data_IF_339745904781
#
_entry.id   IF_339745904781
#
_cell.length_a   1.000
_cell.length_b   1.000
_cell.length_c   1.000
_cell.angle_alpha   90.00
_cell.angle_beta   90.00
_cell.angle_gamma   90.00
#
_symmetry.space_group_name_H-M   'P 1'
#
loop_
_entity.id
_entity.type
_entity.pdbx_description
1 polymer ?
#
# COMPACT_ATOMS: atom_id res chain seq x y z
N UNK A 1 -0.93 -39.14 8.75
CA UNK A 1 0.51 -38.13 7.94
C UNK A 1 -0.40 -36.75 7.38
N UNK A 2 -1.67 -36.52 7.08
CA UNK A 2 -1.93 -35.36 6.74
C UNK A 2 -2.91 -34.22 7.45
N UNK A 3 -2.47 -33.79 9.18
CA UNK A 3 -2.88 -32.76 9.70
C UNK A 3 -1.96 -31.57 9.54
N UNK A 4 -0.51 -32.44 9.97
CA UNK A 4 0.68 -31.66 9.90
C UNK A 4 0.98 -30.84 8.69
N UNK A 5 0.73 -31.41 7.01
CA UNK A 5 1.03 -31.01 5.97
C UNK A 5 -0.10 -30.24 6.05
N UNK A 6 -1.28 -29.99 6.29
CA UNK A 6 -1.96 -28.98 6.13
C UNK A 6 -1.74 -28.01 7.31
N UNK A 7 -1.05 -27.98 8.19
CA UNK A 7 -1.13 -26.90 8.99
C UNK A 7 0.47 -26.03 8.11
N UNK A 8 1.18 -26.88 7.49
CA UNK A 8 2.51 -26.40 6.78
C UNK A 8 1.84 -25.99 5.16
N UNK A 9 0.90 -26.48 4.71
CA UNK A 9 0.19 -25.95 3.58
C UNK A 9 -0.08 -24.65 3.88
N UNK A 10 -0.63 -24.36 5.05
CA UNK A 10 -2.05 -22.95 5.72
C UNK A 10 -0.14 -22.24 5.89
N UNK A 11 0.52 -22.61 6.42
CA UNK A 11 2.06 -22.02 6.32
C UNK A 11 2.15 -21.37 4.96
N UNK A 12 2.17 -19.43 4.96
CA UNK A 12 2.43 -18.45 4.10
C UNK A 12 1.49 -17.57 3.68
N UNK A 13 0.40 -17.33 4.27
CA UNK A 13 -0.36 -16.32 4.51
C UNK A 13 0.33 -15.95 5.99
N UNK A 14 1.20 -14.88 5.63
CA UNK A 14 2.16 -14.16 6.84
C UNK A 14 0.87 -13.49 7.27
N UNK A 15 0.86 -14.44 8.75
CA UNK A 15 -0.63 -14.15 9.72
C UNK A 15 -0.87 -12.83 10.24
N UNK A 16 0.05 -11.74 10.19
CA UNK A 16 0.22 -10.08 10.09
C UNK A 16 -0.95 -9.83 9.19
N UNK A 17 -0.38 -10.00 7.35
CA UNK A 17 -1.73 -9.20 6.89
C UNK A 17 -2.94 -10.12 7.13
N UNK A 18 -3.65 -10.65 7.53
CA UNK A 18 -4.94 -11.26 7.68
C UNK A 18 -5.59 -11.76 7.06
N UNK A 19 -6.33 -11.09 6.37
CA UNK A 19 -7.43 -11.47 5.32
C UNK A 19 -6.86 -9.78 4.48
N UNK A 20 -5.87 -8.67 4.31
CA UNK A 20 -5.97 -7.66 3.72
C UNK A 20 -5.12 -8.43 2.04
N UNK A 21 -5.84 -7.37 1.21
CA UNK A 21 -5.50 -8.12 -0.39
C UNK A 21 -4.54 -6.61 -1.02
N UNK A 22 -4.40 -5.42 -0.35
CA UNK A 22 -4.06 -4.00 -1.16
C UNK A 22 -2.84 -4.13 -1.70
N UNK A 23 -1.67 -4.65 -1.70
CA UNK A 23 -0.17 -5.18 -2.63
C UNK A 23 -0.76 -5.55 -4.04
N UNK A 24 -2.23 -6.54 -3.79
CA UNK A 24 -2.40 -6.96 -4.81
C UNK A 24 -3.59 -6.19 -5.88
N UNK A 25 -4.07 -5.39 -4.82
CA UNK A 25 -5.28 -4.70 -5.63
C UNK A 25 -5.08 -3.31 -6.14
N UNK A 26 -4.40 -2.16 -5.11
CA UNK A 26 -4.38 -0.54 -5.30
C UNK A 26 -3.24 -0.69 -6.41
N UNK A 27 -1.93 -0.74 -6.19
CA UNK A 27 -0.64 -0.77 -7.30
C UNK A 27 -0.96 -1.30 -8.41
N UNK A 28 -0.17 -0.70 -9.37
CA UNK A 28 -0.12 -1.40 -10.70
C UNK A 28 1.07 -2.70 -10.52
N UNK A 29 0.99 -3.69 -11.39
CA UNK A 29 2.55 -4.88 -11.61
C UNK A 29 2.46 -5.43 -12.45
N UNK A 30 3.22 -4.44 -13.64
CA UNK A 30 3.79 -4.62 -14.48
C UNK A 30 4.28 -5.78 -14.92
N UNK A 31 4.61 -6.55 -13.64
CA UNK A 31 4.92 -8.19 -14.09
C UNK A 31 4.02 -9.35 -14.50
N UNK A 32 2.61 -8.95 -13.81
CA UNK A 32 1.55 -9.55 -13.88
C UNK A 32 0.73 -9.39 -15.02
N UNK A 33 0.81 -7.63 -16.06
CA UNK A 33 0.30 -7.03 -16.46
C UNK A 33 -1.44 -6.60 -15.72
N UNK A 34 -1.05 -6.40 -14.37
CA UNK A 34 -1.89 -6.04 -13.56
C UNK A 34 -2.02 -4.15 -13.13
N UNK A 35 -3.33 -3.81 -13.87
CA UNK A 35 -3.34 -2.22 -13.67
C UNK A 35 -3.79 -2.29 -12.54
N UNK A 36 -4.09 -0.83 -11.90
CA UNK A 36 -4.18 -0.67 -10.69
C UNK A 36 -5.51 -0.57 -9.92
N UNK A 37 -6.01 -0.70 -9.14
CA UNK A 37 -7.11 -0.64 -8.49
C UNK A 37 -8.00 -2.19 -9.39
N UNK A 38 -7.28 -2.96 -9.63
CA UNK A 38 -8.18 -4.13 -10.40
C UNK A 38 -7.66 -5.36 -8.91
N UNK A 39 -8.09 -5.98 -8.96
CA UNK A 39 -7.78 -7.47 -8.20
C UNK A 39 -6.61 -8.61 -8.90
N UNK A 40 -5.69 -8.47 -8.57
CA UNK A 40 -4.72 -9.10 -9.03
C UNK A 40 -5.07 -10.57 -9.30
N UNK A 41 -4.76 -11.43 -10.22
CA UNK A 41 -5.44 -12.77 -10.85
C UNK A 41 -5.16 -14.08 -9.21
N UNK A 42 -3.93 -13.80 -8.83
CA UNK A 42 -3.38 -14.49 -7.40
C UNK A 42 -3.79 -14.36 -6.59
N UNK A 43 -4.77 -13.18 -6.17
CA UNK A 43 -5.93 -13.60 -4.63
C UNK A 43 -6.77 -14.70 -4.74
N UNK A 44 -6.76 -15.44 -3.89
CA UNK A 44 -7.52 -16.74 -3.27
C UNK A 44 -7.75 -16.80 -1.63
N UNK A 45 -9.07 -17.18 -2.01
CA UNK A 45 -9.65 -16.54 -0.15
C UNK A 45 -8.63 -15.93 0.73
N UNK A 46 -8.72 -14.66 0.03
CA UNK A 46 -8.67 -13.11 0.76
C UNK A 46 -7.08 -13.81 1.31
N UNK A 47 -6.39 -13.97 0.45
CA UNK A 47 -4.58 -13.59 0.62
C UNK A 47 -3.96 -14.25 -1.01
N UNK A 48 -2.53 -13.63 -1.41
CA UNK A 48 -1.97 -14.31 -2.49
C UNK A 48 -1.78 -15.38 -2.17
N UNK A 49 -2.18 -16.54 -3.73
CA UNK A 49 -2.09 -17.96 -3.30
C UNK A 49 -0.47 -17.95 -3.97
N UNK A 50 0.15 -17.48 -4.46
CA UNK A 50 1.58 -17.15 -4.69
C UNK A 50 2.42 -16.78 -3.58
N UNK A 51 2.44 -16.36 -2.23
CA UNK A 51 3.15 -15.74 -1.51
C UNK A 51 4.23 -16.27 -0.74
N UNK A 52 5.30 -15.94 -0.41
CA UNK A 52 6.53 -16.89 -0.20
C UNK A 52 6.72 -17.61 -1.71
N UNK A 53 6.36 -18.40 -2.67
CA UNK A 53 6.49 -19.23 -3.63
C UNK A 53 7.32 -18.73 -4.53
N UNK A 54 8.38 -19.64 -5.11
CA UNK A 54 9.61 -18.93 -6.19
C UNK A 54 9.05 -17.90 -7.16
N UNK A 55 7.40 -18.41 -7.53
CA UNK A 55 6.77 -17.91 -8.99
C UNK A 55 6.60 -16.74 -8.70
N UNK A 56 6.45 -15.68 -7.07
CA UNK A 56 5.76 -14.49 -7.22
C UNK A 56 6.77 -13.81 -7.96
N UNK A 57 6.69 -12.95 -8.75
CA UNK A 57 7.45 -11.59 -9.45
C UNK A 57 8.60 -10.75 -8.62
N UNK A 58 9.37 -10.65 -9.11
CA UNK A 58 10.42 -9.80 -8.03
C UNK A 58 10.55 -8.58 -7.75
N UNK A 59 9.26 -8.00 -7.83
CA UNK A 59 8.40 -6.77 -7.88
C UNK A 59 7.49 -7.00 -6.83
N UNK A 60 6.75 -7.89 -6.40
CA UNK A 60 6.01 -8.20 -5.62
C UNK A 60 6.85 -8.12 -4.02
N UNK A 61 7.93 -8.35 -4.03
CA UNK A 61 8.42 -8.65 -3.31
C UNK A 61 9.89 -7.72 -2.89
N UNK A 62 10.36 -6.78 -3.98
CA UNK A 62 11.28 -5.46 -4.00
C UNK A 62 9.72 -4.45 -3.59
N UNK A 63 8.94 -4.42 -3.58
CA UNK A 63 7.63 -3.38 -2.80
C UNK A 63 7.53 -3.89 -1.94
N UNK A 64 7.72 -5.01 -1.08
CA UNK A 64 7.31 -5.69 0.09
C UNK A 64 6.22 -4.46 1.10
N UNK A 65 4.68 -4.51 1.46
CA UNK A 65 4.04 -3.52 2.33
C UNK A 65 4.89 -3.47 3.56
N UNK A 66 5.14 -2.09 4.00
CA UNK A 66 5.84 -1.56 5.27
C UNK A 66 5.79 -2.22 6.72
N UNK A 67 4.02 -2.22 6.41
CA UNK A 67 4.00 -2.79 7.75
C UNK A 67 4.04 -3.90 7.60
N UNK A 68 4.31 -4.98 6.72
CA UNK A 68 4.31 -6.52 6.80
C UNK A 68 5.87 -6.87 7.11
N UNK A 69 6.81 -5.51 6.52
CA UNK A 69 8.38 -6.04 6.37
C UNK A 69 8.60 -5.52 7.56
N UNK A 70 8.10 -4.66 8.13
CA UNK A 70 8.62 -4.43 10.04
C UNK A 70 8.40 -5.70 10.54
N UNK A 71 7.31 -6.04 10.65
CA UNK A 71 7.28 -7.91 11.29
C UNK A 71 8.05 -8.72 10.95
N UNK A 72 8.08 -8.99 10.29
CA UNK A 72 9.34 -10.18 9.45
C UNK A 72 10.44 -9.56 9.88
N UNK A 73 10.85 -8.44 10.08
CA UNK A 73 11.92 -8.27 10.20
C UNK A 73 12.43 -7.47 11.62
N UNK A 74 11.53 -8.22 12.69
CA UNK A 74 11.15 -7.64 13.90
C UNK A 74 11.68 -6.16 13.82
N UNK A 75 11.56 -5.06 13.21
CA UNK A 75 11.72 -3.83 13.09
C UNK A 75 11.56 -3.00 14.59
N UNK A 76 12.07 -2.07 14.96
CA UNK A 76 11.80 -1.07 16.00
C UNK A 76 10.14 -0.39 16.02
N UNK A 77 10.26 0.22 14.30
CA UNK A 77 9.09 0.60 13.76
C UNK A 77 7.77 -0.34 14.06
N UNK A 78 7.98 -1.65 14.23
CA UNK A 78 6.51 -2.70 13.64
C UNK A 78 5.20 -1.75 14.48
N UNK A 79 5.72 -1.77 15.67
CA UNK A 79 4.65 -0.75 16.76
C UNK A 79 3.95 0.43 16.17
N UNK A 80 4.25 1.04 15.29
CA UNK A 80 3.95 2.51 15.15
C UNK A 80 3.04 2.00 13.61
N UNK A 81 3.70 1.27 12.87
CA UNK A 81 3.13 1.05 11.61
C UNK A 81 1.85 0.61 11.84
N UNK A 82 0.23 1.74 11.61
CA UNK A 82 -0.76 0.45 11.51
C UNK A 82 -1.10 -0.50 10.76
N UNK A 83 -1.76 -1.37 10.57
CA UNK A 83 -2.00 -2.64 9.52
C UNK A 83 -3.03 -1.57 8.49
N UNK A 84 -3.02 -2.00 7.53
CA UNK A 84 -3.64 -1.84 6.22
C UNK A 84 -4.65 -1.66 6.53
N UNK A 85 -6.03 -2.55 6.60
CA UNK A 85 -6.99 -2.59 6.92
C UNK A 85 -7.73 -1.74 7.93
N UNK A 86 -6.72 -1.12 9.12
CA UNK A 86 -7.22 -0.36 9.95
C UNK A 86 -6.76 1.11 9.76
N UNK A 87 -6.16 1.53 8.96
CA UNK A 87 -5.75 2.85 8.45
C UNK A 87 -6.66 3.36 7.34
N UNK A 88 -6.46 2.39 6.64
CA UNK A 88 -7.34 2.66 5.13
C UNK A 88 -6.15 3.22 3.70
N UNK A 89 -4.72 2.64 4.08
CA UNK A 89 -3.70 2.96 3.59
C UNK A 89 -2.84 1.57 3.34
N UNK A 90 -2.19 1.33 2.34
CA UNK A 90 -1.11 0.47 2.25
C UNK A 90 0.07 1.57 1.69
N UNK A 91 1.20 1.02 2.09
CA UNK A 91 2.49 1.87 1.69
C UNK A 91 3.84 0.92 1.44
N UNK A 92 4.91 1.49 0.61
CA UNK A 92 5.55 0.45 0.82
C UNK A 92 6.99 1.65 0.60
N UNK A 93 8.53 1.40 0.77
CA UNK A 93 9.63 2.48 0.08
C UNK A 93 9.98 1.82 -0.89
N UNK A 94 10.10 2.55 -1.89
CA UNK A 94 11.35 2.36 -3.11
C UNK A 94 12.46 1.85 -2.44
N UNK A 95 13.48 0.32 -2.72
CA UNK A 95 14.63 -0.06 -2.37
C UNK A 95 15.73 0.58 -2.07
N UNK A 96 15.41 1.33 -3.95
CA UNK A 96 16.94 2.30 -4.04
C UNK A 96 16.67 3.84 -4.03
N UNK A 97 15.79 4.22 -3.94
CA UNK A 97 15.20 5.90 -4.32
C UNK A 97 14.68 6.43 -2.88
N UNK A 98 14.48 7.19 -2.60
CA UNK A 98 13.99 7.98 -1.19
C UNK A 98 12.52 8.46 -1.38
N UNK A 99 11.90 7.32 -2.47
CA UNK A 99 10.47 7.71 -2.45
C UNK A 99 9.71 6.45 -1.70
N UNK A 100 8.35 6.93 -0.53
CA UNK A 100 7.33 6.22 -0.44
C UNK A 100 6.09 6.12 -1.27
N UNK A 101 6.21 5.22 -1.35
CA UNK A 101 4.58 4.88 -2.28
C UNK A 101 3.59 4.78 -1.60
N UNK A 102 2.39 5.21 -1.30
CA UNK A 102 0.88 5.33 -0.39
C UNK A 102 0.30 5.43 -1.81
N UNK A 103 -0.60 4.35 -1.55
CA UNK A 103 -1.93 3.91 -1.70
C UNK A 103 -2.86 3.81 -0.75
N UNK A 104 -4.04 4.90 -1.57
CA UNK A 104 -5.31 4.85 -0.84
C UNK A 104 -6.27 4.23 -0.78
N UNK A 105 -6.76 3.63 0.16
CA UNK A 105 -8.13 2.34 0.09
C UNK A 105 -9.42 3.73 -0.84
N UNK A 106 -9.51 3.42 -1.93
CA UNK A 106 -10.67 4.35 -2.69
C UNK A 106 -12.16 4.19 -1.95
N UNK A 107 -12.53 3.43 -0.86
CA UNK A 107 -13.94 3.05 -0.27
C UNK A 107 -13.34 3.37 1.13
N UNK A 108 -12.73 4.66 1.73
CA UNK A 108 -11.97 4.96 3.14
C UNK A 108 -10.68 5.63 3.05
N UNK A 109 -10.79 6.76 1.66
CA UNK A 109 -9.85 7.37 1.46
C UNK A 109 -9.60 8.21 3.17
N UNK A 110 -10.24 8.43 3.70
CA UNK A 110 -9.95 9.65 5.10
C UNK A 110 -9.30 8.78 6.27
N UNK A 111 -9.88 7.52 6.09
CA UNK A 111 -9.04 6.83 7.40
C UNK A 111 -7.60 7.07 7.71
N UNK A 112 -6.93 7.39 6.68
CA UNK A 112 -5.19 7.25 7.03
C UNK A 112 -4.97 8.81 7.84
N UNK A 113 -5.52 9.46 7.34
CA UNK A 113 -5.15 10.94 7.75
C UNK A 113 -5.42 10.80 9.21
N UNK A 114 -6.47 9.97 9.23
CA UNK A 114 -6.95 9.94 11.42
C UNK A 114 -6.38 8.93 11.58
N UNK A 115 -5.13 8.33 11.23
CA UNK A 115 -4.18 7.26 11.99
C UNK A 115 -2.68 7.57 12.00
N UNK A 116 -2.08 7.08 12.46
CA UNK A 116 -0.68 7.34 13.01
C UNK A 116 0.12 7.41 11.85
N UNK A 117 -0.14 6.86 10.44
CA UNK A 117 0.22 7.17 9.44
C UNK A 117 0.86 9.06 9.05
N UNK A 118 0.02 10.23 9.47
CA UNK A 118 0.84 11.18 8.97
C UNK A 118 1.98 11.38 9.80
N UNK A 119 2.34 11.40 10.97
CA UNK A 119 3.33 11.69 12.02
C UNK A 119 4.57 10.78 10.98
N UNK A 120 4.31 9.21 11.11
CA UNK A 120 5.63 8.59 10.44
C UNK A 120 5.74 8.69 9.10
N UNK A 121 4.90 9.62 8.50
CA UNK A 121 5.34 10.29 6.88
C UNK A 121 6.04 11.60 7.34
N UNK A 122 5.09 12.73 7.64
CA UNK A 122 5.84 13.58 8.21
C UNK A 122 6.92 13.76 8.82
N UNK A 123 7.86 12.65 9.73
CA UNK A 123 9.23 12.10 10.14
C UNK A 123 10.23 11.76 9.21
N UNK A 124 9.43 11.57 8.11
CA UNK A 124 10.55 11.37 6.70
C UNK A 124 11.06 12.45 5.87
N UNK A 125 10.42 13.73 5.67
CA UNK A 125 10.30 14.87 5.00
C UNK A 125 12.17 15.28 5.08
N UNK A 126 12.92 15.46 6.39
CA UNK A 126 13.90 16.01 7.05
C UNK A 126 15.04 15.10 6.28
N UNK A 127 14.82 13.75 6.32
CA UNK A 127 15.67 12.79 5.25
C UNK A 127 15.20 12.78 3.80
N UNK A 128 15.02 13.42 3.55
CA UNK A 128 14.92 13.68 2.31
C UNK A 128 13.77 13.05 0.90
N UNK A 129 12.79 11.98 1.89
CA UNK A 129 11.98 10.90 1.04
C UNK A 129 10.83 12.18 0.63
N UNK A 130 10.42 11.95 0.03
CA UNK A 130 9.44 12.40 -1.11
C UNK A 130 8.12 10.97 -0.95
N UNK A 131 6.87 11.72 -0.80
CA UNK A 131 5.59 10.38 -0.76
C UNK A 131 5.27 10.99 -2.08
N UNK A 132 4.33 9.67 -2.73
CA UNK A 132 4.35 9.47 -3.91
C UNK A 132 2.56 9.13 -3.33
N UNK A 133 1.49 9.75 -3.22
CA UNK A 133 0.49 8.71 -2.98
C UNK A 133 -0.50 9.00 -4.26
N UNK A 134 -1.08 7.79 -4.32
CA UNK A 134 -2.34 7.27 -5.08
C UNK A 134 -3.41 7.22 -4.45
N UNK A 135 -4.54 8.22 -4.69
CA UNK A 135 -5.86 8.40 -4.40
C UNK A 135 -6.91 8.39 -4.91
N UNK A 136 -8.16 7.48 -4.96
CA UNK A 136 -8.93 7.28 -6.48
C UNK A 136 -8.54 7.32 -7.61
N UNK A 137 -7.74 6.86 -8.01
CA UNK A 137 -7.03 7.32 -9.42
C UNK A 137 -6.27 9.14 -9.85
N UNK A 138 -6.26 9.42 -8.62
CA UNK A 138 -5.42 10.72 -8.46
C UNK A 138 -3.68 10.28 -7.95
N UNK A 139 -2.49 11.02 -8.71
CA UNK A 139 -1.54 10.78 -8.14
C UNK A 139 -0.92 12.28 -7.56
N UNK A 140 -0.28 12.13 -6.55
CA UNK A 140 0.04 13.51 -5.98
C UNK A 140 1.76 13.10 -5.49
N UNK A 141 2.75 13.89 -5.46
CA UNK A 141 4.27 14.04 -5.38
C UNK A 141 3.95 15.10 -3.81
N UNK A 142 4.48 14.38 -2.97
CA UNK A 142 4.96 15.74 -1.75
C UNK A 142 5.82 15.39 -1.28
N UNK A 143 6.78 16.47 -1.29
CA UNK A 143 8.25 16.72 -1.02
C UNK A 143 8.58 17.60 0.49
N UNK A 144 7.89 17.69 0.88
CA UNK A 144 7.59 18.79 2.39
C UNK A 144 6.58 18.46 3.26
N UNK A 145 6.99 18.85 4.64
CA UNK A 145 5.89 19.17 5.56
C UNK A 145 4.42 20.04 5.36
N UNK A 146 4.96 20.91 4.55
CA UNK A 146 3.78 22.35 4.83
C UNK A 146 2.71 21.62 3.99
N UNK A 147 3.32 21.48 2.44
CA UNK A 147 2.25 20.41 1.10
C UNK A 147 1.69 19.50 1.71
N UNK A 148 2.00 19.05 2.38
CA UNK A 148 1.81 17.25 2.95
C UNK A 148 0.43 17.61 4.17
N UNK A 149 0.89 19.14 5.36
CA UNK A 149 -0.31 19.43 6.05
C UNK A 149 -1.73 20.20 4.91
N UNK A 150 -1.41 20.66 4.30
CA UNK A 150 -2.76 20.78 2.99
C UNK A 150 -3.27 19.70 3.18
N UNK A 151 -2.27 18.47 2.39
CA UNK A 151 -2.88 17.37 2.00
C UNK A 151 -3.96 16.71 2.97
N UNK A 152 -3.57 16.81 4.63
CA UNK A 152 -4.27 16.27 5.42
C UNK A 152 -5.26 17.33 5.66
N UNK A 153 -5.39 18.37 5.79
CA UNK A 153 -6.73 19.17 5.87
C UNK A 153 -7.57 19.49 4.79
N UNK A 154 -7.70 18.75 3.21
CA UNK A 154 -8.15 19.06 2.51
C UNK A 154 -8.04 17.79 1.59
N UNK A 155 -9.62 17.05 1.27
CA UNK A 155 -9.68 16.19 0.22
C UNK A 155 -9.46 16.36 -1.66
N UNK A 156 -8.16 16.49 -1.50
CA UNK A 156 -7.26 17.30 -2.97
C UNK A 156 -8.39 16.17 -4.10
N UNK A 157 -8.58 15.12 -3.85
CA UNK A 157 -9.70 14.39 -4.54
C UNK A 157 -10.45 14.66 -5.37
N UNK A 158 -11.44 15.13 -4.02
CA UNK A 158 -12.91 16.10 -4.57
C UNK A 158 -12.90 17.22 -4.86
N UNK A 159 -11.35 17.69 -4.36
CA UNK A 159 -11.42 19.10 -5.34
C UNK A 159 -11.44 18.92 -7.10
N UNK A 160 -10.24 18.41 -7.00
CA UNK A 160 -9.91 18.25 -8.20
C UNK A 160 -11.21 17.19 -9.08
N UNK A 161 -11.99 16.52 -8.48
CA UNK A 161 -13.06 16.18 -9.53
C UNK A 161 -14.69 17.23 -9.71
N UNK A 162 -14.92 18.21 -8.70
CA UNK A 162 -15.11 19.48 -8.91
C UNK A 162 -14.94 19.71 -9.87
N UNK A 163 -13.30 20.15 -10.22
CA UNK A 163 -12.95 21.42 -11.66
C UNK A 163 -13.29 19.98 -12.55
N UNK A 164 -13.35 18.95 -12.26
CA UNK A 164 -13.30 17.99 -13.99
C UNK A 164 -12.00 17.50 -14.11
N UNK A 165 -10.88 17.46 -13.68
CA UNK A 165 -9.66 17.32 -13.59
C UNK A 165 -9.74 15.92 -14.04
N UNK A 166 -8.63 15.39 -15.13
CA UNK A 166 -8.82 13.61 -16.00
C UNK A 166 -7.41 13.09 -15.06
N UNK A 167 -8.16 11.91 -14.52
CA UNK A 167 -7.37 10.78 -13.56
C UNK A 167 -6.14 10.85 -14.41
N UNK A 168 -5.24 10.73 -13.24
CA UNK A 168 -3.89 10.26 -13.79
C UNK A 168 -3.93 8.68 -14.03
N UNK A 169 -4.61 8.13 -13.19
CA UNK A 169 -4.57 6.30 -13.76
C UNK A 169 -6.33 6.19 -14.43
N UNK A 170 -5.84 6.10 -15.74
CA UNK A 170 -6.86 5.66 -16.46
C UNK A 170 -8.05 4.15 -15.86
N UNK A 171 -7.07 3.50 -15.16
CA UNK A 171 -7.54 2.00 -14.84
C UNK A 171 -8.52 1.80 -13.60
N UNK A 172 -8.53 2.92 -13.23
CA UNK A 172 -9.60 3.24 -11.93
C UNK A 172 -10.80 3.64 -11.82
N UNK A 173 -11.06 4.32 -12.87
CA UNK A 173 -12.69 4.71 -13.90
C UNK A 173 -13.21 3.25 -14.73
N UNK A 174 -12.81 2.00 -14.84
CA UNK A 174 -13.13 0.93 -15.17
C UNK A 174 -13.92 -0.35 -14.12
#
# INVERSE_FOLDING_TARGET
MGQAKRRKEAGERVSFCRTCTYCCSLPTIEALDKPAYRPCQHIRDNGCSIFGQPERPGTCTAYACAYLSARLADSPDRNRIPHPLDCGAYFHRDPVEKVIFVFIDPKRPMLWKASPLPDLFRAQFPAGFVLFITDRGRQMVIRDAATFGEVLARDFVEIADREGRPLDVPSFSG
#
